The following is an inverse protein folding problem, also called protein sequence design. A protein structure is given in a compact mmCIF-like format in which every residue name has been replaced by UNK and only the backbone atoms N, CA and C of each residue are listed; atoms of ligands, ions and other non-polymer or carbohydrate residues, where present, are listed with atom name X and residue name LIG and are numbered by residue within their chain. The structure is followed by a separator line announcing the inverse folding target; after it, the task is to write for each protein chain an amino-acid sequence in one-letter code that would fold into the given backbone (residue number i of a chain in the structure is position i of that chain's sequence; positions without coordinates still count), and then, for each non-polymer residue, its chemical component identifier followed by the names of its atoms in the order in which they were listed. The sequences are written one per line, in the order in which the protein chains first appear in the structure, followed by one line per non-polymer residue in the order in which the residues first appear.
data_IF_256854095816
#
_entry.id   IF_256854095816
#
_cell.length_a   1.000
_cell.length_b   1.000
_cell.length_c   1.000
_cell.angle_alpha   90.00
_cell.angle_beta   90.00
_cell.angle_gamma   90.00
#
_symmetry.space_group_name_H-M   'P 1'
#
loop_
_entity.id
_entity.type
_entity.pdbx_description
1 polymer ?
#
# COMPACT_ATOMS: atom_id res chain seq x y z
N UNK A 1 -1.87 1.13 -18.42
CA UNK A 1 -2.98 0.92 -17.39
C UNK A 1 -2.22 1.68 -16.46
N UNK A 2 -2.89 2.63 -15.85
CA UNK A 2 -2.04 3.87 -15.19
C UNK A 2 -2.09 3.82 -13.83
N UNK A 3 -0.91 3.16 -13.35
CA UNK A 3 -0.48 3.24 -11.45
C UNK A 3 -0.40 4.25 -10.97
N UNK A 4 -0.63 4.18 -9.67
CA UNK A 4 -0.24 5.54 -8.46
C UNK A 4 1.42 5.18 -8.29
N UNK A 5 1.71 6.70 -8.14
CA UNK A 5 2.91 6.94 -7.73
C UNK A 5 3.11 8.08 -7.14
N UNK A 6 3.09 8.26 -5.82
CA UNK A 6 2.45 9.31 -4.93
C UNK A 6 2.71 9.19 -3.69
N UNK A 7 2.57 10.24 -2.84
CA UNK A 7 1.97 10.01 -1.27
C UNK A 7 0.96 9.49 -0.58
N UNK A 8 0.67 8.47 0.18
CA UNK A 8 -0.61 8.03 0.95
C UNK A 8 0.15 7.93 2.34
N UNK A 9 -1.01 8.43 3.04
CA UNK A 9 -0.43 8.14 4.53
C UNK A 9 -0.98 6.37 4.98
N UNK A 10 -0.04 5.84 6.25
CA UNK A 10 -0.47 4.96 6.58
C UNK A 10 -1.27 4.89 7.95
N UNK A 11 -2.42 4.30 7.60
CA UNK A 11 -2.79 4.25 9.40
C UNK A 11 -2.63 2.51 9.98
N UNK A 12 -2.55 2.56 10.97
CA UNK A 12 -2.50 0.69 11.88
C UNK A 12 -3.20 1.38 12.85
N UNK A 13 -4.39 0.19 12.54
CA UNK A 13 -5.62 0.32 14.01
C UNK A 13 -6.09 1.71 14.19
N UNK A 14 -6.14 1.69 12.78
CA UNK A 14 -6.81 3.50 12.71
C UNK A 14 -6.14 5.06 13.05
N UNK A 15 -4.61 4.37 13.85
CA UNK A 15 -3.75 5.64 14.03
C UNK A 15 -2.98 5.93 12.61
N UNK A 16 -2.91 6.75 12.83
CA UNK A 16 -1.28 7.62 11.74
C UNK A 16 -0.27 7.23 12.03
N UNK A 17 0.17 6.27 11.53
CA UNK A 17 2.18 6.16 11.67
C UNK A 17 3.03 6.29 10.14
N UNK A 18 2.22 7.62 9.89
CA UNK A 18 3.26 8.11 8.76
C UNK A 18 3.15 8.71 7.31
N UNK A 19 3.26 9.19 6.57
CA UNK A 19 3.25 9.63 5.37
C UNK A 19 4.36 8.83 4.04
N UNK A 20 3.76 7.75 3.31
CA UNK A 20 4.96 6.93 2.94
C UNK A 20 5.18 7.16 1.47
N UNK A 21 5.84 7.63 0.68
CA UNK A 21 5.50 7.56 -0.79
C UNK A 21 5.53 6.22 -1.01
N UNK A 22 4.58 6.22 -1.90
CA UNK A 22 4.07 4.57 -2.70
C UNK A 22 4.02 4.67 -4.21
N UNK A 23 4.69 3.19 -4.75
CA UNK A 23 4.21 3.16 -6.26
C UNK A 23 3.61 1.94 -6.62
N UNK A 24 2.40 2.25 -6.48
CA UNK A 24 0.74 1.41 -6.81
C UNK A 24 0.89 0.78 -8.31
N UNK A 25 0.76 -0.99 -8.27
CA UNK A 25 0.15 -1.04 -9.83
C UNK A 25 -0.51 -2.11 -9.77
N UNK A 26 -1.52 -2.60 -11.08
CA UNK A 26 -2.26 -3.47 -11.11
C UNK A 26 -1.38 -4.85 -11.58
N UNK A 27 -1.71 -5.60 -10.02
CA UNK A 27 -1.07 -7.16 -10.30
C UNK A 27 -1.75 -8.27 -11.47
N UNK A 28 -0.90 -8.41 -12.12
CA UNK A 28 -1.41 -9.44 -13.30
C UNK A 28 -1.03 -11.17 -11.86
N UNK A 29 -2.60 -10.82 -11.26
CA UNK A 29 -2.78 -12.70 -11.40
C UNK A 29 -3.74 -13.36 -11.01
N UNK A 30 -3.79 -14.19 -11.90
CA UNK A 30 -5.44 -14.97 -12.46
C UNK A 30 -6.33 -15.92 -11.83
N UNK A 31 -6.48 -14.96 -10.22
CA UNK A 31 -7.52 -15.58 -10.01
C UNK A 31 -8.52 -13.99 -9.17
N UNK A 32 -8.23 -12.96 -9.33
CA UNK A 32 -8.80 -12.06 -9.27
C UNK A 32 -8.33 -10.58 -10.14
N UNK A 33 -8.66 -10.55 -11.40
CA UNK A 33 -8.63 -9.79 -12.20
C UNK A 33 -8.73 -7.91 -11.77
N UNK A 34 -8.73 -7.80 -10.25
CA UNK A 34 -8.77 -6.31 -10.21
C UNK A 34 -7.59 -6.09 -9.09
N UNK A 35 -6.47 -6.97 -8.69
CA UNK A 35 -6.35 -6.70 -7.36
C UNK A 35 -5.38 -5.57 -7.98
N UNK A 36 -4.68 -4.57 -6.69
CA UNK A 36 -3.35 -4.13 -6.83
C UNK A 36 -2.34 -4.29 -5.72
N UNK A 37 -1.30 -4.14 -5.99
CA UNK A 37 -0.15 -4.09 -5.30
C UNK A 37 1.06 -2.99 -5.42
N UNK A 38 1.98 -3.37 -5.15
CA UNK A 38 3.18 -2.33 -4.97
C UNK A 38 4.13 -2.13 -4.48
N UNK A 39 4.73 -0.68 -4.37
CA UNK A 39 6.36 -0.92 -3.22
C UNK A 39 6.13 0.45 -2.51
N UNK A 40 6.76 0.77 -1.68
CA UNK A 40 6.72 1.69 -0.56
C UNK A 40 8.65 2.09 -1.24
N UNK A 41 8.41 3.06 -1.31
CA UNK A 41 9.64 3.76 -1.88
C UNK A 41 10.61 4.40 -0.58
N UNK A 42 11.84 4.20 -0.76
CA UNK A 42 12.43 4.97 0.39
C UNK A 42 12.12 4.22 2.20
N UNK A 43 12.20 3.66 2.33
CA UNK A 43 12.11 3.33 3.69
C UNK A 43 12.62 2.09 4.74
N UNK A 44 13.38 1.89 4.75
CA UNK A 44 14.49 0.41 4.86
C UNK A 44 13.98 0.46 6.46
N UNK A 45 13.72 1.48 7.79
CA UNK A 45 13.67 1.21 8.58
C UNK A 45 12.01 1.37 8.98
N UNK A 46 11.38 2.46 8.84
CA UNK A 46 9.94 2.35 9.49
C UNK A 46 9.10 0.89 9.05
N UNK A 47 9.28 0.29 7.95
CA UNK A 47 9.19 -0.93 7.64
C UNK A 47 9.04 -1.83 8.37
N UNK A 48 10.37 -2.41 9.00
CA UNK A 48 10.40 -3.29 10.25
C UNK A 48 9.38 -3.63 11.05
N UNK A 49 8.97 -2.28 11.83
CA UNK A 49 8.15 -2.66 13.08
C UNK A 49 6.70 -2.93 12.50
N UNK A 50 6.97 -2.27 10.94
CA UNK A 50 5.19 -3.14 10.46
C UNK A 50 4.74 -4.28 9.51
N UNK A 51 5.74 -4.73 9.60
CA UNK A 51 6.22 -6.04 8.74
C UNK A 51 5.13 -7.01 9.17
N UNK A 52 4.49 -7.48 8.36
CA UNK A 52 2.84 -8.69 8.31
C UNK A 52 2.13 -7.59 9.40
N UNK A 53 1.75 -6.42 9.44
CA UNK A 53 0.97 -5.76 10.00
C UNK A 53 -0.31 -5.67 9.18
N UNK A 54 -1.34 -5.12 9.38
CA UNK A 54 -2.24 -5.27 8.42
C UNK A 54 -2.56 -3.40 8.63
N UNK A 55 -2.54 -3.07 7.42
CA UNK A 55 -2.71 -1.35 7.42
C UNK A 55 -3.32 -0.94 6.47
N UNK A 56 -3.78 0.31 6.41
CA UNK A 56 -4.97 1.06 5.62
C UNK A 56 -3.99 2.31 5.17
N UNK A 57 -3.71 1.89 3.81
CA UNK A 57 -2.85 3.46 3.02
C UNK A 57 -4.51 4.29 2.66
N UNK A 58 -4.67 5.51 2.74
CA UNK A 58 -4.85 6.64 2.80
C UNK A 58 -4.51 7.69 1.39
N UNK A 59 -4.64 7.01 0.10
CA UNK A 59 -4.17 8.62 -0.90
C UNK A 59 -4.77 9.55 -0.93
N UNK A 60 -4.43 10.46 -1.54
CA UNK A 60 -4.91 11.97 -1.60
C UNK A 60 -6.29 12.22 -2.39
N UNK A 61 -6.68 10.70 -2.78
CA UNK A 61 -8.17 11.52 -2.99
C UNK A 61 -9.36 11.40 -2.30
N UNK A 62 -8.59 10.40 -0.74
CA UNK A 62 -9.45 10.51 0.18
C UNK A 62 -10.14 8.25 0.18
N UNK A 63 -9.54 7.84 -0.56
CA UNK A 63 -9.47 6.21 -1.15
C UNK A 63 -8.71 5.60 0.22
N UNK A 64 -9.13 4.80 1.30
CA UNK A 64 -8.85 4.08 1.78
C UNK A 64 -8.77 2.23 1.07
N UNK A 65 -7.80 1.81 1.18
CA UNK A 65 -7.48 0.38 1.08
C UNK A 65 -6.56 -0.45 2.07
N UNK A 66 -7.09 -1.35 2.44
CA UNK A 66 -6.67 -2.62 3.41
C UNK A 66 -5.38 -2.87 2.54
N UNK A 67 -4.04 -3.20 2.93
CA UNK A 67 -2.85 -3.94 2.79
C UNK A 67 -2.35 -4.64 3.99
N UNK A 68 -0.90 -5.66 3.51
CA UNK A 68 0.43 -5.33 4.04
C UNK A 68 1.66 -5.13 3.14
N UNK A 69 2.13 -4.48 4.53
CA UNK A 69 3.59 -4.39 3.94
C UNK A 69 4.73 -5.22 4.17
N UNK A 70 5.27 -5.78 3.47
CA UNK A 70 6.65 -7.41 3.52
C UNK A 70 7.44 -6.00 4.43
N UNK A 71 8.60 -6.82 4.84
CA UNK A 71 9.74 -6.19 5.14
C UNK A 71 10.76 -5.72 3.99
N UNK A 72 10.36 -5.84 2.60
CA UNK A 72 10.91 -5.61 1.54
C UNK A 72 10.40 -4.10 1.13
N UNK A 73 9.17 -4.11 1.80
CA UNK A 73 8.51 -2.60 1.23
C UNK A 73 7.40 -3.29 0.32
N UNK A 74 7.16 -4.20 -0.03
CA UNK A 74 6.44 -4.73 -1.05
C UNK A 74 4.54 -4.62 -0.36
N UNK A 75 4.23 -3.80 -0.94
CA UNK A 75 2.49 -3.65 -0.38
C UNK A 75 1.84 -5.11 -1.70
N UNK A 76 1.31 -5.66 -0.62
CA UNK A 76 -0.21 -6.78 -1.01
C UNK A 76 -1.25 -6.66 -0.34
N UNK A 77 -2.26 -7.32 -1.76
CA UNK A 77 -3.75 -7.09 -0.94
C UNK A 77 -4.54 -5.38 -0.99
N UNK A 78 -4.27 -4.81 -1.33
CA UNK A 78 -4.84 -3.43 -1.64
C UNK A 78 -6.44 -3.65 -2.10
N UNK A 79 -6.59 -5.21 -3.22
CA UNK A 79 -7.83 -5.47 -3.59
C UNK A 79 -7.92 -4.73 -5.12
N UNK A 80 -9.14 -4.26 -4.93
CA UNK A 80 -9.96 -3.69 -6.52
C UNK A 80 -8.87 -1.99 -6.35
N UNK A 81 -8.81 -1.56 -7.57
CA UNK A 81 -8.04 0.14 -7.78
C UNK A 81 -8.68 1.03 -6.57
N UNK A 82 -7.67 1.47 -6.49
CA UNK A 82 -7.64 2.37 -5.18
C UNK A 82 -8.09 3.73 -5.80
N UNK A 83 -9.11 3.87 -6.56
CA UNK A 83 -9.35 5.15 -7.46
C UNK A 83 -10.10 5.15 -8.40
#
# INVERSE_FOLDING_TARGET
MDGYAGPARALVDGRDVGQWRVELEPLADDRDERSWGGRVANSDYVLWGLAGRRLELVLPSGHRAACVVRPTGEIIGLGPAPF
#
